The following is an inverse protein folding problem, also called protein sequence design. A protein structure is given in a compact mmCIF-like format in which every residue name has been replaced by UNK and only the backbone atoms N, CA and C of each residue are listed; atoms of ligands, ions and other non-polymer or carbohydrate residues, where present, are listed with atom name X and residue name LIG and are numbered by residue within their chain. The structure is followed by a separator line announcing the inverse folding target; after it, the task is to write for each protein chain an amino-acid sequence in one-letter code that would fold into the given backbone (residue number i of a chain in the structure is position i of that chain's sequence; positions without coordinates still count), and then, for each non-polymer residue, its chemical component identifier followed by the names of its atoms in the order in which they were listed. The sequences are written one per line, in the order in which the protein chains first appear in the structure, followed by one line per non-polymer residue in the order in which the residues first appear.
data_IF_957749771745
#
_entry.id   IF_957749771745
#
_cell.length_a   1.000
_cell.length_b   1.000
_cell.length_c   1.000
_cell.angle_alpha   90.00
_cell.angle_beta   90.00
_cell.angle_gamma   90.00
#
_symmetry.space_group_name_H-M   'P 1'
#
loop_
_entity.id
_entity.type
_entity.pdbx_description
1 polymer ?
#
# COMPACT_ATOMS: atom_id res chain seq x y z
N UNK A 1 33.39 -16.17 6.73
CA UNK A 1 32.27 -16.56 6.00
C UNK A 1 30.64 -16.13 7.10
N UNK A 2 30.93 -16.67 7.97
CA UNK A 2 29.74 -17.11 9.02
C UNK A 2 29.48 -15.48 9.65
N UNK A 3 30.32 -14.51 9.42
CA UNK A 3 30.73 -13.17 10.15
C UNK A 3 29.65 -12.21 9.36
N UNK A 4 30.09 -12.73 8.41
CA UNK A 4 29.28 -11.46 7.32
C UNK A 4 27.68 -12.15 7.07
N UNK A 5 27.32 -12.99 7.08
CA UNK A 5 26.37 -14.03 6.94
C UNK A 5 25.01 -13.23 8.00
N UNK A 6 25.62 -13.75 9.52
CA UNK A 6 25.18 -13.36 10.80
C UNK A 6 24.52 -11.58 10.51
N UNK A 7 25.99 -10.61 9.82
CA UNK A 7 25.93 -8.87 9.55
C UNK A 7 24.48 -9.33 8.91
N UNK A 8 24.19 -9.66 7.80
CA UNK A 8 23.27 -9.77 6.89
C UNK A 8 22.30 -9.94 7.60
N UNK A 9 21.88 -11.27 7.99
CA UNK A 9 20.85 -11.25 8.76
C UNK A 9 20.38 -10.40 9.73
N UNK A 10 21.00 -9.65 10.35
CA UNK A 10 20.96 -8.55 11.60
C UNK A 10 20.39 -7.40 11.17
N UNK A 11 20.85 -6.66 9.35
CA UNK A 11 20.53 -5.93 8.70
C UNK A 11 19.02 -6.14 8.04
N UNK A 12 18.91 -6.91 8.05
CA UNK A 12 17.73 -7.35 7.19
C UNK A 12 16.40 -7.41 8.70
N UNK A 13 16.92 -8.02 9.88
CA UNK A 13 15.78 -8.23 10.16
C UNK A 13 14.95 -6.69 10.75
N UNK A 14 16.36 -5.89 11.08
CA UNK A 14 16.02 -4.19 11.07
C UNK A 14 15.31 -3.44 10.36
N UNK A 15 15.77 -3.51 9.62
CA UNK A 15 15.07 -3.05 8.23
C UNK A 15 13.86 -3.70 7.73
N UNK A 16 13.14 -4.94 8.20
CA UNK A 16 11.94 -5.47 8.10
C UNK A 16 11.28 -4.57 9.62
N UNK A 17 11.78 -4.74 10.37
CA UNK A 17 11.31 -4.03 11.71
C UNK A 17 10.75 -2.72 11.32
N UNK A 18 11.77 -1.58 11.04
CA UNK A 18 11.23 -0.46 10.46
C UNK A 18 10.14 -0.48 8.97
N UNK A 19 10.14 -0.82 8.82
CA UNK A 19 9.17 -1.33 7.32
C UNK A 19 7.61 -1.48 8.18
N UNK A 20 7.62 -2.54 9.20
CA UNK A 20 6.55 -2.92 9.62
C UNK A 20 5.83 -1.79 10.97
N UNK A 21 6.74 -0.95 11.46
CA UNK A 21 6.23 0.08 12.08
C UNK A 21 5.97 1.33 11.29
N UNK A 22 6.82 1.50 10.10
CA UNK A 22 6.79 3.00 9.34
C UNK A 22 4.66 2.51 8.81
N UNK A 23 4.80 1.69 8.17
CA UNK A 23 3.20 0.76 7.58
C UNK A 23 2.41 0.69 8.90
N UNK A 24 2.27 1.14 10.42
CA UNK A 24 1.77 0.75 11.34
C UNK A 24 1.44 2.17 11.16
N UNK A 25 2.41 3.06 11.95
CA UNK A 25 2.20 3.98 12.02
C UNK A 25 1.67 5.13 10.81
N UNK A 26 1.72 5.18 10.01
CA UNK A 26 0.47 5.59 8.57
C UNK A 26 -0.70 4.82 8.60
N UNK A 27 -0.72 3.77 9.59
CA UNK A 27 -2.08 4.07 9.38
C UNK A 27 -2.70 2.66 8.14
N UNK A 28 -1.68 2.09 7.95
CA UNK A 28 -1.98 1.10 6.45
C UNK A 28 -2.73 -0.02 7.12
N UNK A 29 -4.13 -0.13 6.37
CA UNK A 29 -4.99 -1.05 7.20
C UNK A 29 -4.22 -2.62 6.08
N UNK A 30 -4.79 -3.69 7.44
CA UNK A 30 -3.63 -5.16 7.53
C UNK A 30 -2.40 -4.74 7.81
N UNK A 31 -1.37 -3.79 8.45
CA UNK A 31 -0.13 -3.59 8.56
C UNK A 31 0.04 -3.80 9.93
N UNK A 32 0.27 -4.56 10.95
CA UNK A 32 0.92 -3.82 12.49
C UNK A 32 1.72 -5.28 12.75
N UNK A 33 2.87 -4.31 14.01
CA UNK A 33 3.67 -5.15 14.45
C UNK A 33 3.75 -6.17 14.79
N UNK A 34 4.56 -7.56 13.97
CA UNK A 34 4.58 -8.57 14.68
C UNK A 34 5.58 -9.84 14.14
N UNK A 35 5.63 -10.29 15.40
CA UNK A 35 7.07 -11.45 14.90
C UNK A 35 6.32 -12.90 14.70
N UNK A 36 4.69 -12.48 14.80
CA UNK A 36 4.52 -14.35 13.92
C UNK A 36 4.80 -14.36 12.60
N UNK A 37 5.72 -15.80 11.95
CA UNK A 37 5.43 -15.61 10.59
C UNK A 37 4.23 -15.83 9.70
N UNK A 38 3.51 -16.23 10.07
CA UNK A 38 2.54 -16.34 9.54
C UNK A 38 1.62 -14.47 9.02
N UNK A 39 1.60 -14.46 10.04
CA UNK A 39 1.42 -12.23 9.93
C UNK A 39 1.92 -12.35 8.73
N UNK A 40 3.52 -12.06 8.86
CA UNK A 40 4.75 -11.51 8.15
C UNK A 40 4.20 -11.50 6.90
N UNK A 41 3.73 -12.99 6.61
CA UNK A 41 3.52 -13.73 4.79
C UNK A 41 2.54 -12.70 4.42
N UNK A 42 1.46 -13.32 5.39
CA UNK A 42 0.03 -12.30 4.69
C UNK A 42 0.98 -10.52 4.78
N UNK A 43 1.11 -10.07 5.78
CA UNK A 43 1.85 -8.70 5.11
C UNK A 43 2.46 -8.39 4.15
N UNK A 44 3.38 -9.44 3.53
CA UNK A 44 4.34 -9.74 2.88
C UNK A 44 3.59 -9.52 1.51
N UNK A 45 2.33 -10.45 1.30
CA UNK A 45 1.58 -10.77 0.08
C UNK A 45 0.85 -9.53 -0.27
N UNK A 46 0.33 -8.65 0.60
CA UNK A 46 -0.25 -7.52 0.48
C UNK A 46 0.50 -6.66 -0.09
N UNK A 47 1.92 -5.97 0.35
CA UNK A 47 2.70 -5.71 0.00
C UNK A 47 2.57 -6.11 -1.54
N UNK A 48 3.55 -7.03 -1.78
CA UNK A 48 3.27 -7.78 -3.53
C UNK A 48 2.25 -7.15 -3.96
N UNK A 49 0.73 -7.24 -3.56
CA UNK A 49 -0.07 -7.43 -4.41
C UNK A 49 -0.11 -5.41 -4.83
N UNK A 50 0.05 -4.40 -3.47
CA UNK A 50 0.12 -2.70 -3.39
C UNK A 50 0.75 -2.27 -4.68
N UNK A 51 2.12 -3.47 -5.03
CA UNK A 51 3.07 -2.81 -5.88
C UNK A 51 2.62 -3.33 -7.35
N UNK A 52 2.05 -4.18 -7.58
CA UNK A 52 1.04 -4.88 -8.30
C UNK A 52 0.08 -3.65 -9.09
N UNK A 53 -0.40 -2.82 -7.95
CA UNK A 53 -1.75 -2.49 -8.46
C UNK A 53 -1.49 -1.07 -8.26
N UNK A 54 -1.25 -0.51 -9.76
CA UNK A 54 -1.01 0.56 -10.35
C UNK A 54 -2.25 1.19 -10.36
N UNK A 55 -2.07 2.02 -9.60
CA UNK A 55 -3.43 3.43 -9.60
C UNK A 55 -3.50 3.50 -10.71
N UNK A 56 -5.15 3.05 -11.35
CA UNK A 56 -5.44 4.48 -12.81
C UNK A 56 -4.78 5.37 -12.78
N UNK A 57 -3.95 6.38 -13.80
CA UNK A 57 -3.29 7.38 -13.65
C UNK A 57 -4.64 7.83 -13.12
N UNK A 58 -4.79 9.52 -12.70
CA UNK A 58 -5.74 10.20 -11.94
C UNK A 58 -6.21 10.89 -13.32
N UNK A 59 -7.63 10.21 -13.52
CA UNK A 59 -8.49 10.86 -14.90
C UNK A 59 -8.08 12.58 -14.83
N UNK A 60 -7.25 12.96 -15.95
CA UNK A 60 -7.16 14.23 -16.26
C UNK A 60 -8.30 14.57 -16.77
N UNK A 61 -9.35 14.93 -16.61
CA UNK A 61 -10.48 15.55 -16.67
C UNK A 61 -10.24 16.48 -17.68
N UNK A 62 -9.23 16.54 -18.88
CA UNK A 62 -9.63 16.93 -20.02
C UNK A 62 -10.73 17.12 -21.02
N UNK A 63 -11.81 16.84 -20.43
CA UNK A 63 -12.65 17.60 -21.24
C UNK A 63 -13.36 19.43 -21.38
N UNK A 64 -11.87 19.69 -22.02
CA UNK A 64 -11.93 20.67 -23.07
C UNK A 64 -12.49 20.64 -24.43
N UNK A 65 -13.64 19.93 -24.79
CA UNK A 65 -14.43 19.89 -25.85
C UNK A 65 -16.31 18.98 -25.82
N UNK A 66 -17.34 20.44 -25.36
CA UNK A 66 -18.33 20.53 -26.41
C UNK A 66 -19.04 19.38 -25.78
N UNK A 67 -20.06 18.66 -25.07
CA UNK A 67 -21.52 18.52 -24.78
C UNK A 67 -21.80 18.28 -23.81
N UNK A 68 -22.92 19.67 -23.99
CA UNK A 68 -24.16 20.00 -23.31
C UNK A 68 -25.35 19.15 -22.85
N UNK A 69 -25.12 18.85 -21.47
CA UNK A 69 -26.89 17.49 -21.28
C UNK A 69 -26.73 17.95 -19.83
N UNK A 70 -27.85 18.84 -19.90
CA UNK A 70 -28.40 19.37 -18.90
C UNK A 70 -28.75 17.95 -17.46
N UNK A 71 -28.00 18.62 -16.37
CA UNK A 71 -28.24 17.53 -15.68
C UNK A 71 -30.02 18.01 -14.79
N UNK A 72 -30.53 17.27 -14.69
CA UNK A 72 -32.23 17.55 -14.60
C UNK A 72 -31.85 17.44 -12.90
N UNK A 73 -32.35 17.82 -11.81
CA UNK A 73 -32.57 17.46 -10.74
C UNK A 73 -34.05 16.82 -10.19
N UNK A 74 -34.46 15.90 -10.11
CA UNK A 74 -35.69 15.34 -9.74
C UNK A 74 -36.09 16.17 -7.93
N UNK A 75 -36.65 16.94 -8.03
CA UNK A 75 -37.23 16.90 -6.52
C UNK A 75 -38.03 16.57 -5.89
N UNK A 76 -37.92 15.12 -4.89
CA UNK A 76 -38.80 14.58 -4.36
C UNK A 76 -39.70 15.15 -3.76
N UNK A 77 -41.26 15.50 -4.10
CA UNK A 77 -42.17 15.74 -2.34
C UNK A 77 -42.46 14.42 -1.71
#
# INVERSE_FOLDING_TARGET
MLEHDNYIATILDDYFKRQQRALTEMMVPGFTVTDNPFEIEIQMLILEFMLQVRLPEPYTNAQSQGSTVPIVYVQLS
#
